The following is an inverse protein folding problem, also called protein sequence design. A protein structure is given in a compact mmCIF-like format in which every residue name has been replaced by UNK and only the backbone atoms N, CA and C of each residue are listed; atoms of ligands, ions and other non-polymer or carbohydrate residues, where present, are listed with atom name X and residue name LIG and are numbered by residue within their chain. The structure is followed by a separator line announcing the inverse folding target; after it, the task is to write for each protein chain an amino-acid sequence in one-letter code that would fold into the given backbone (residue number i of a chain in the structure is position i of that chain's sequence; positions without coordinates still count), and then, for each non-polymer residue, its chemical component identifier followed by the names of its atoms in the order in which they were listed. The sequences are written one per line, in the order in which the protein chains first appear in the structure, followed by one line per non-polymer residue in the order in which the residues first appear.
data_IF_166429582815
#
_entry.id   IF_166429582815
#
_cell.length_a   1.000
_cell.length_b   1.000
_cell.length_c   1.000
_cell.angle_alpha   90.00
_cell.angle_beta   90.00
_cell.angle_gamma   90.00
#
_symmetry.space_group_name_H-M   'P 1'
#
loop_
_entity.id
_entity.type
_entity.pdbx_description
1 polymer ?
#
# COMPACT_ATOMS: atom_id res chain seq x y z
N UNK A 1 -25.95 5.65 0.44
CA UNK A 1 -23.91 5.07 0.50
C UNK A 1 -23.38 4.00 0.80
N UNK A 2 -23.20 2.93 0.28
CA UNK A 2 -22.30 1.94 1.03
C UNK A 2 -21.24 1.88 0.97
N UNK A 3 -20.25 2.20 2.40
CA UNK A 3 -19.05 3.18 2.84
C UNK A 3 -18.25 1.15 2.36
N UNK A 4 -17.09 1.26 1.12
CA UNK A 4 -16.08 0.07 1.19
C UNK A 4 -15.55 1.01 1.73
N UNK A 5 -14.74 -0.10 2.61
CA UNK A 5 -13.47 -0.21 3.86
C UNK A 5 -12.42 -1.42 2.80
N UNK A 6 -11.37 -0.68 2.52
CA UNK A 6 -10.20 -2.11 2.38
C UNK A 6 -9.73 -1.81 3.67
N UNK A 7 -9.66 -3.35 4.86
CA UNK A 7 -8.79 -3.12 5.76
C UNK A 7 -7.86 -4.23 5.56
N UNK A 8 -6.69 -4.14 6.27
CA UNK A 8 -5.71 -5.34 6.97
C UNK A 8 -4.43 -4.99 5.64
N UNK A 9 -4.70 -3.56 4.70
CA UNK A 9 -3.43 -3.40 3.90
C UNK A 9 -2.14 -3.22 4.85
N UNK A 10 -0.73 -3.90 4.44
CA UNK A 10 0.30 -3.27 4.86
C UNK A 10 0.65 -2.36 4.00
N UNK A 11 0.99 -1.10 5.05
CA UNK A 11 1.80 0.00 4.17
C UNK A 11 3.38 0.40 4.88
N UNK A 12 3.89 0.81 4.00
CA UNK A 12 5.55 0.88 4.59
C UNK A 12 5.30 2.66 4.25
N UNK A 13 6.60 2.71 5.78
CA UNK A 13 6.80 4.83 5.60
C UNK A 13 8.44 4.36 5.30
N UNK A 14 8.84 5.12 4.22
CA UNK A 14 10.25 4.92 3.79
C UNK A 14 11.15 5.69 4.77
N UNK A 15 10.53 6.89 5.15
CA UNK A 15 11.22 7.52 5.89
C UNK A 15 11.86 7.33 7.30
N UNK A 16 10.64 6.73 7.91
CA UNK A 16 10.42 5.93 9.26
C UNK A 16 10.82 4.49 9.34
N UNK A 17 11.22 3.75 7.85
CA UNK A 17 11.75 2.27 7.61
C UNK A 17 10.83 1.51 8.46
N UNK A 18 9.53 1.94 8.33
CA UNK A 18 7.91 1.10 9.44
C UNK A 18 7.27 0.39 8.12
N UNK A 19 6.84 -0.36 8.66
CA UNK A 19 5.42 -1.02 8.52
C UNK A 19 4.18 -0.92 9.60
N UNK A 20 3.06 -0.44 8.48
CA UNK A 20 2.16 -0.53 9.54
C UNK A 20 0.98 -1.04 8.73
N UNK A 21 -0.43 -0.97 9.28
CA UNK A 21 -1.47 -1.83 9.13
C UNK A 21 -2.63 -0.12 8.45
N UNK A 22 -2.78 0.23 7.04
CA UNK A 22 -3.83 0.91 6.74
C UNK A 22 -4.92 0.13 6.84
N UNK A 23 -5.52 1.12 6.87
CA UNK A 23 -7.22 1.03 6.46
C UNK A 23 -7.97 2.49 5.83
N UNK A 24 -8.36 1.98 4.76
CA UNK A 24 -8.54 3.13 2.94
C UNK A 24 -9.93 2.60 2.67
N UNK A 25 -10.94 3.92 2.76
CA UNK A 25 -12.25 4.25 2.52
C UNK A 25 -11.58 3.89 0.53
N UNK A 26 -12.29 3.09 -0.27
CA UNK A 26 -11.76 2.47 -1.76
C UNK A 26 -12.91 3.51 -2.15
N UNK A 27 -13.64 4.10 -1.78
CA UNK A 27 -14.36 5.74 -2.42
C UNK A 27 -13.53 6.77 -2.32
N UNK A 28 -12.92 7.13 -0.95
CA UNK A 28 -11.78 7.86 -2.14
C UNK A 28 -10.30 7.95 -2.99
N UNK A 29 -10.14 6.72 -3.27
CA UNK A 29 -9.00 6.82 -3.78
C UNK A 29 -9.21 7.00 -5.12
N UNK A 30 -7.75 8.28 -5.32
CA UNK A 30 -8.07 8.45 -6.77
C UNK A 30 -7.02 7.96 -7.76
N UNK A 31 -6.29 7.14 -7.52
CA UNK A 31 -5.30 6.44 -8.29
C UNK A 31 -4.85 5.23 -7.32
N UNK A 32 -4.05 4.40 -8.13
CA UNK A 32 -3.41 3.38 -7.89
C UNK A 32 -2.27 3.01 -9.31
N UNK A 33 -0.77 3.10 -8.84
CA UNK A 33 0.17 2.77 -9.93
C UNK A 33 1.02 1.72 -9.44
N UNK A 34 1.31 0.25 -10.03
CA UNK A 34 2.17 -0.36 -9.90
C UNK A 34 3.78 0.01 -9.80
N UNK A 35 4.16 -0.14 -8.23
CA UNK A 35 5.74 0.51 -8.21
C UNK A 35 6.60 -0.49 -7.69
N UNK A 36 7.87 0.10 -7.58
CA UNK A 36 9.47 -0.70 -6.85
C UNK A 36 9.72 0.20 -6.09
N UNK A 37 10.15 -0.26 -5.14
CA UNK A 37 10.53 0.65 -3.65
C UNK A 37 11.32 -0.41 -2.91
N UNK A 38 12.34 0.11 -2.36
CA UNK A 38 13.38 -0.63 -1.90
C UNK A 38 13.24 -0.20 0.22
N UNK A 39 13.27 -1.62 0.48
CA UNK A 39 13.19 -1.59 1.74
C UNK A 39 14.13 -1.99 2.80
N UNK A 40 14.28 -1.62 3.80
CA UNK A 40 15.37 -1.57 4.32
C UNK A 40 15.14 -3.21 5.63
N UNK A 41 15.88 -4.27 5.07
CA UNK A 41 15.41 -5.71 5.84
C UNK A 41 16.39 -5.52 6.94
N UNK A 42 16.03 -5.55 8.07
CA UNK A 42 16.61 -5.65 9.24
C UNK A 42 17.32 -6.86 10.00
N UNK A 43 16.95 -8.10 9.40
CA UNK A 43 17.48 -9.50 9.82
C UNK A 43 18.83 -9.27 8.63
N UNK A 44 18.65 -8.95 7.76
CA UNK A 44 19.93 -9.09 6.51
C UNK A 44 20.88 -8.01 6.98
N UNK A 45 20.45 -6.73 7.04
CA UNK A 45 21.29 -5.46 6.96
C UNK A 45 21.22 -4.94 5.78
N UNK A 46 20.32 -5.31 4.89
CA UNK A 46 20.59 -4.79 3.34
C UNK A 46 18.90 -4.30 2.91
N UNK A 47 18.86 -3.42 2.14
CA UNK A 47 17.91 -3.07 1.60
C UNK A 47 17.51 -4.09 0.22
N UNK A 48 16.41 -4.26 -0.04
CA UNK A 48 15.73 -5.27 -1.00
C UNK A 48 14.44 -4.56 -1.48
N UNK A 49 14.38 -5.11 -2.73
CA UNK A 49 13.69 -5.00 -4.05
C UNK A 49 12.58 -4.77 -3.67
N UNK A 50 11.30 -3.82 -3.19
CA UNK A 50 10.33 -5.29 -3.19
C UNK A 50 9.07 -4.14 -4.08
N UNK A 51 8.23 -5.23 -4.80
CA UNK A 51 6.87 -4.79 -5.90
C UNK A 51 5.72 -4.71 -5.03
N UNK A 52 5.23 -3.00 -5.13
CA UNK A 52 4.29 -2.96 -4.44
C UNK A 52 3.33 -1.84 -5.56
N UNK A 53 2.63 -1.33 -4.70
CA UNK A 53 2.15 -0.29 -5.19
C UNK A 53 1.81 1.10 -4.44
N UNK A 54 1.59 2.06 -5.54
CA UNK A 54 1.60 3.49 -4.79
C UNK A 54 -0.14 3.71 -5.32
N UNK A 55 -0.89 4.30 -3.96
CA UNK A 55 -1.88 4.46 -3.73
C UNK A 55 -1.83 6.07 -3.57
N UNK A 56 -3.03 6.76 -4.11
CA UNK A 56 -2.95 8.00 -4.25
C UNK A 56 -4.63 8.07 -3.65
N UNK A 57 -4.27 8.56 -1.87
CA UNK A 57 -6.02 9.08 -1.50
C UNK A 57 -5.99 10.18 -1.15
N UNK A 58 -7.48 11.13 -1.85
CA UNK A 58 -6.96 12.79 -1.45
C UNK A 58 -5.43 13.23 -1.52
N UNK A 59 -4.90 14.14 -1.15
CA UNK A 59 -3.59 14.74 -0.58
C UNK A 59 -2.82 13.84 -0.08
N UNK A 60 -2.72 12.57 0.58
CA UNK A 60 -1.84 11.35 0.91
C UNK A 60 -1.51 10.85 -0.44
N UNK A 61 -0.17 9.48 0.10
CA UNK A 61 0.21 9.16 -0.87
C UNK A 61 1.03 7.60 0.37
N UNK A 62 0.20 6.59 -0.45
CA UNK A 62 1.00 5.41 0.68
C UNK A 62 1.66 4.36 -0.44
N UNK A 63 2.76 3.73 0.04
CA UNK A 63 3.80 2.48 -0.08
C UNK A 63 2.75 1.74 0.31
N UNK A 64 2.19 0.70 -0.45
CA UNK A 64 1.38 -0.47 0.21
C UNK A 64 2.06 -1.44 -0.37
N UNK A 65 2.57 -2.36 0.19
CA UNK A 65 3.14 -4.07 0.42
C UNK A 65 2.50 -4.55 -0.57
N UNK A 66 0.70 -4.77 -0.85
CA UNK A 66 0.31 -5.72 -1.48
C UNK A 66 0.55 -5.23 -3.31
N UNK A 67 0.71 -6.12 -4.24
CA UNK A 67 0.95 -6.10 -5.12
C UNK A 67 0.16 -5.25 -6.28
N UNK A 68 -0.13 -4.17 -7.21
CA UNK A 68 -1.05 -4.19 -8.24
C UNK A 68 -2.64 -5.00 -7.97
N UNK A 69 -2.02 -5.91 -8.48
CA UNK A 69 -3.37 -6.89 -8.85
C UNK A 69 -3.94 -7.70 -7.19
N UNK A 70 -3.13 -7.62 -6.40
CA UNK A 70 -3.61 -8.16 -4.93
C UNK A 70 -4.70 -6.69 -4.51
N UNK A 71 -4.17 -5.79 -4.65
CA UNK A 71 -4.81 -4.46 -4.19
C UNK A 71 -6.05 -4.38 -5.47
N UNK A 72 -6.13 -4.65 -6.00
CA UNK A 72 -7.70 -4.05 -7.38
C UNK A 72 -8.67 -5.72 -7.06
N UNK A 73 -7.76 -6.94 -6.56
CA UNK A 73 -8.63 -7.95 -6.32
C UNK A 73 -9.28 -7.62 -5.20
N UNK A 74 -8.78 -6.79 -3.74
CA UNK A 74 -9.60 -6.39 -2.59
C UNK A 74 -10.51 -5.41 -2.86
N UNK A 75 -10.01 -4.38 -3.85
CA UNK A 75 -11.19 -3.78 -4.51
C UNK A 75 -12.47 -3.86 -4.75
N UNK A 76 -12.34 -5.44 -5.77
CA UNK A 76 -13.34 -5.50 -6.27
C UNK A 76 -14.25 -6.69 -5.47
N UNK A 77 -13.71 -6.78 -4.30
CA UNK A 77 -14.62 -7.78 -3.39
C UNK A 77 -15.13 -7.13 -2.34
N UNK A 78 -15.69 -5.61 -2.15
CA UNK A 78 -16.17 -5.19 -1.56
C UNK A 78 -17.00 -4.58 -1.78
#
# INVERSE_FOLDING_TARGET
MNSRWLIDITAYDVDELEEFKLVLNANEIISIAEDTFEIFDEETGNWVEHKGCEVYVRDCRYKVLNSYEEFIKAMETL
#
